data_IF_509041750772
#
_entry.id   IF_509041750772
#
_cell.length_a   1.000
_cell.length_b   1.000
_cell.length_c   1.000
_cell.angle_alpha   90.00
_cell.angle_beta   90.00
_cell.angle_gamma   90.00
#
_symmetry.space_group_name_H-M   'P 1'
#
loop_
_entity.id
_entity.type
_entity.pdbx_description
1 polymer ?
#
# COMPACT_ATOMS: atom_id res chain seq x y z
N UNK A 1 -35.09 55.41 -7.10
CA UNK A 1 -35.21 54.48 -6.44
C UNK A 1 -35.53 53.14 -7.04
N UNK A 2 -34.96 52.13 -7.67
CA UNK A 2 -35.41 50.85 -7.83
C UNK A 2 -34.74 49.87 -7.12
N UNK A 3 -35.34 48.70 -6.54
CA UNK A 3 -34.63 48.12 -5.75
C UNK A 3 -33.40 46.87 -6.34
N UNK A 4 -32.33 46.26 -5.80
CA UNK A 4 -31.25 45.12 -6.52
C UNK A 4 -31.88 44.15 -5.82
N UNK A 5 -32.43 43.27 -6.52
CA UNK A 5 -32.74 41.72 -6.16
C UNK A 5 -31.21 41.01 -5.51
N UNK A 6 -31.40 40.91 -4.58
CA UNK A 6 -30.34 39.99 -3.79
C UNK A 6 -30.51 38.68 -4.73
N UNK A 7 -29.60 38.44 -5.86
CA UNK A 7 -29.34 36.97 -5.82
C UNK A 7 -28.50 35.75 -5.10
N UNK A 8 -29.10 34.82 -4.32
CA UNK A 8 -28.47 34.38 -3.16
C UNK A 8 -27.66 33.44 -4.47
N UNK A 9 -26.24 33.58 -4.31
CA UNK A 9 -25.49 32.49 -5.00
C UNK A 9 -24.97 31.09 -4.10
N UNK A 10 -25.92 30.51 -3.90
CA UNK A 10 -25.92 29.10 -3.38
C UNK A 10 -23.99 29.07 -3.83
N UNK A 11 -23.33 29.07 -2.94
CA UNK A 11 -22.04 28.46 -3.24
C UNK A 11 -22.07 26.80 -3.15
N UNK A 12 -21.61 26.03 -4.28
CA UNK A 12 -21.01 24.88 -4.56
C UNK A 12 -20.06 24.81 -3.59
N UNK A 13 -19.46 24.17 -2.37
CA UNK A 13 -18.55 23.93 -1.90
C UNK A 13 -18.24 22.41 -2.99
N UNK A 14 -16.96 22.79 -3.98
CA UNK A 14 -16.41 21.66 -4.45
C UNK A 14 -15.50 21.07 -3.15
N UNK A 15 -16.00 19.90 -2.85
CA UNK A 15 -14.95 19.09 -2.41
C UNK A 15 -13.89 18.47 -3.11
N UNK A 16 -13.02 19.30 -3.16
CA UNK A 16 -11.62 18.96 -3.36
C UNK A 16 -11.27 18.17 -3.20
N UNK A 17 -11.24 16.80 -2.90
CA UNK A 17 -10.16 15.75 -2.56
C UNK A 17 -9.10 15.82 -3.06
N UNK A 18 -7.89 15.59 -1.96
CA UNK A 18 -6.37 15.98 -2.61
C UNK A 18 -6.38 15.23 -3.60
N UNK A 19 -6.43 14.80 -4.46
CA UNK A 19 -6.32 13.99 -5.48
C UNK A 19 -4.99 12.77 -5.37
N UNK A 20 -6.11 11.74 -5.10
CA UNK A 20 -5.54 10.56 -4.36
C UNK A 20 -4.85 10.20 -5.84
N UNK A 21 -3.69 10.63 -6.32
CA UNK A 21 -2.76 10.49 -7.48
C UNK A 21 -2.17 8.96 -7.54
N UNK A 22 -3.03 7.53 -8.36
CA UNK A 22 -2.11 6.70 -8.45
C UNK A 22 -1.04 6.56 -9.03
N UNK A 23 0.28 6.51 -8.41
CA UNK A 23 1.40 6.31 -8.99
C UNK A 23 1.69 4.93 -9.48
N UNK A 24 1.73 4.36 -10.51
CA UNK A 24 1.83 3.05 -10.72
C UNK A 24 3.63 2.62 -10.46
N UNK A 25 3.98 2.00 -9.68
CA UNK A 25 5.69 1.55 -9.53
C UNK A 25 5.94 1.01 -10.71
N UNK A 26 6.83 1.68 -11.05
CA UNK A 26 7.14 1.05 -12.29
C UNK A 26 8.49 0.03 -11.48
N UNK A 27 8.35 -1.30 -11.09
CA UNK A 27 9.37 -1.89 -11.55
C UNK A 27 10.45 -2.11 -12.25
N UNK A 28 11.29 -1.63 -12.54
CA UNK A 28 12.38 -1.86 -13.34
C UNK A 28 13.08 -3.17 -12.56
N UNK A 29 13.40 -4.12 -12.94
CA UNK A 29 14.04 -5.62 -12.60
C UNK A 29 15.44 -5.43 -12.90
N UNK A 30 16.04 -5.13 -12.14
CA UNK A 30 17.54 -5.25 -12.04
C UNK A 30 18.15 -6.70 -13.05
N UNK A 31 18.58 -6.53 -13.73
CA UNK A 31 19.48 -8.00 -14.34
C UNK A 31 20.56 -8.36 -13.87
N UNK A 32 20.11 -9.47 -12.62
CA UNK A 32 21.17 -10.42 -11.88
C UNK A 32 21.66 -11.59 -13.58
N UNK A 33 22.17 -11.58 -13.46
CA UNK A 33 23.56 -12.27 -14.03
C UNK A 33 23.57 -13.82 -13.89
N UNK A 34 23.57 -14.61 -14.60
CA UNK A 34 23.96 -16.10 -14.86
C UNK A 34 25.02 -16.36 -13.29
N UNK A 35 24.38 -17.49 -13.26
CA UNK A 35 25.08 -18.76 -12.10
C UNK A 35 24.22 -19.92 -11.96
N UNK A 36 25.21 -20.54 -13.11
CA UNK A 36 24.76 -21.77 -12.94
C UNK A 36 25.61 -23.16 -12.01
N UNK A 37 24.78 -23.49 -11.48
CA UNK A 37 25.33 -24.25 -10.41
C UNK A 37 24.87 -25.74 -10.52
N UNK A 38 24.73 -26.57 -10.78
CA UNK A 38 24.42 -28.26 -10.47
C UNK A 38 24.54 -28.56 -9.39
N UNK A 39 23.21 -29.07 -8.93
CA UNK A 39 23.65 -30.18 -7.52
C UNK A 39 22.80 -31.27 -7.77
N UNK A 40 23.57 -32.35 -7.79
CA UNK A 40 23.30 -33.69 -7.35
C UNK A 40 22.61 -34.33 -5.99
N UNK A 41 21.95 -35.29 -6.20
CA UNK A 41 21.21 -35.52 -4.91
C UNK A 41 22.36 -36.43 -3.80
N UNK A 42 21.47 -36.43 -3.10
CA UNK A 42 21.29 -37.40 -1.95
C UNK A 42 22.75 -37.75 -0.55
N UNK A 43 22.33 -37.61 0.51
CA UNK A 43 22.27 -38.55 1.47
C UNK A 43 22.65 -38.42 2.75
N UNK A 44 21.31 -38.64 3.63
CA UNK A 44 21.51 -38.48 5.52
C UNK A 44 22.08 -39.27 5.92
N UNK A 45 22.59 -39.88 6.81
CA UNK A 45 22.53 -39.10 8.25
C UNK A 45 24.26 -39.11 9.71
N UNK A 46 23.76 -38.55 11.03
CA UNK A 46 24.53 -38.94 11.95
C UNK A 46 24.49 -37.84 13.21
N UNK A 47 23.87 -38.23 13.77
CA UNK A 47 24.02 -37.43 15.51
C UNK A 47 25.31 -38.81 16.03
N UNK A 48 25.97 -38.51 16.93
CA UNK A 48 25.89 -38.13 18.32
C UNK A 48 26.77 -36.75 19.21
N UNK A 49 25.75 -37.02 20.16
CA UNK A 49 26.21 -36.11 21.63
C UNK A 49 27.32 -35.09 22.06
N UNK A 50 26.46 -34.44 23.72
CA UNK A 50 27.26 -34.31 24.25
C UNK A 50 27.22 -32.39 24.79
N UNK A 51 25.93 -32.14 25.74
CA UNK A 51 26.46 -31.50 27.13
C UNK A 51 27.32 -30.25 27.52
N UNK A 52 26.48 -29.22 27.39
CA UNK A 52 27.21 -28.29 29.32
C UNK A 52 27.03 -26.57 28.92
N UNK A 53 26.37 -26.19 29.52
CA UNK A 53 26.13 -24.75 30.25
C UNK A 53 27.15 -23.36 30.45
N UNK A 54 27.31 -22.50 29.60
CA UNK A 54 28.21 -21.12 30.41
C UNK A 54 27.10 -20.08 29.87
N UNK A 55 26.82 -18.96 31.03
CA UNK A 55 26.25 -17.81 30.25
C UNK A 55 27.08 -16.72 30.79
N UNK A 56 27.41 -15.16 30.79
CA UNK A 56 27.44 -14.56 29.59
C UNK A 56 28.69 -13.60 29.94
N UNK A 57 29.51 -12.92 29.00
CA UNK A 57 30.44 -11.72 29.62
C UNK A 57 29.74 -10.62 28.40
N UNK A 58 29.30 -9.21 29.14
CA UNK A 58 28.84 -8.11 28.02
C UNK A 58 30.28 -7.34 27.11
N UNK A 59 29.73 -7.17 26.50
CA UNK A 59 30.60 -6.38 25.82
C UNK A 59 29.92 -5.17 25.10
N UNK A 60 30.20 -4.16 25.43
CA UNK A 60 29.86 -2.53 25.16
C UNK A 60 29.61 -2.59 23.89
N UNK A 61 28.19 -1.44 23.96
CA UNK A 61 27.59 -0.88 23.08
C UNK A 61 28.47 0.18 22.01
N UNK A 62 28.69 -0.90 20.89
CA UNK A 62 29.40 0.08 19.58
C UNK A 62 28.15 0.66 19.41
N UNK A 63 28.67 2.26 19.10
CA UNK A 63 27.56 3.04 17.89
C UNK A 63 27.46 2.16 16.89
N UNK A 64 25.91 2.01 17.00
CA UNK A 64 25.99 1.42 15.28
C UNK A 64 25.12 2.66 14.64
N UNK A 65 25.73 3.16 13.59
CA UNK A 65 25.75 4.19 12.94
C UNK A 65 24.21 3.70 11.91
N UNK A 66 23.26 4.35 11.74
CA UNK A 66 22.21 4.59 10.62
C UNK A 66 23.08 3.95 9.61
N UNK A 67 22.32 2.93 8.82
CA UNK A 67 22.44 2.52 7.74
C UNK A 67 20.77 1.81 7.54
N UNK A 68 20.59 2.81 6.95
CA UNK A 68 18.70 1.97 6.11
C UNK A 68 18.89 1.08 5.55
N UNK A 69 18.86 -0.15 6.06
CA UNK A 69 18.77 -1.20 5.94
C UNK A 69 16.72 -1.40 6.15
N UNK A 70 16.40 -2.32 4.73
CA UNK A 70 15.07 -2.32 5.06
C UNK A 70 14.64 -3.18 5.98
N UNK A 71 13.54 -2.97 6.33
CA UNK A 71 12.94 -3.38 7.91
C UNK A 71 12.61 -4.70 7.48
N UNK A 72 13.51 -6.32 8.35
CA UNK A 72 12.90 -7.80 7.93
C UNK A 72 11.31 -7.80 8.28
N UNK A 73 10.90 -8.70 7.50
CA UNK A 73 9.27 -9.42 7.08
C UNK A 73 8.49 -9.50 8.70
N UNK A 74 7.72 -8.42 9.25
CA UNK A 74 7.00 -8.42 10.55
C UNK A 74 7.30 -7.20 11.08
N UNK A 75 7.85 -6.27 10.36
CA UNK A 75 8.29 -5.03 10.79
C UNK A 75 7.20 -3.87 10.77
N UNK A 76 6.62 -3.33 11.50
CA UNK A 76 5.27 -1.99 11.25
C UNK A 76 5.87 -0.82 10.40
N UNK A 77 5.10 -0.60 9.77
CA UNK A 77 5.57 0.73 9.40
C UNK A 77 4.56 1.86 10.17
N UNK A 78 5.01 3.01 10.88
CA UNK A 78 3.98 4.06 11.68
C UNK A 78 3.84 5.27 10.48
N UNK A 79 2.72 5.35 10.25
CA UNK A 79 2.11 6.72 9.11
C UNK A 79 1.83 7.50 9.74
N UNK A 80 1.09 8.32 9.35
CA UNK A 80 0.22 9.52 9.55
C UNK A 80 -1.11 9.28 9.81
N UNK A 81 -0.90 8.81 11.76
CA UNK A 81 -2.15 8.32 12.32
C UNK A 81 -2.47 7.03 12.44
N UNK A 82 -1.57 6.26 11.80
CA UNK A 82 -1.97 4.96 11.65
C UNK A 82 -0.58 3.70 11.65
N UNK A 83 -1.09 2.40 12.45
CA UNK A 83 0.48 1.39 11.71
C UNK A 83 -0.48 0.39 11.21
N UNK A 84 0.99 -0.31 10.41
CA UNK A 84 0.70 -1.34 9.90
C UNK A 84 1.91 -2.09 9.90
N UNK A 85 1.45 -3.52 9.63
CA UNK A 85 2.42 -4.43 9.62
C UNK A 85 3.40 -5.32 7.78
N UNK A 86 4.20 -4.70 7.83
CA UNK A 86 4.72 -5.41 6.34
C UNK A 86 4.71 -6.88 5.55
N UNK A 87 3.67 -7.47 5.34
CA UNK A 87 3.81 -8.77 4.30
C UNK A 87 5.06 -9.59 4.06
N UNK A 88 5.19 -10.67 4.75
CA UNK A 88 5.94 -11.63 4.62
C UNK A 88 6.10 -11.85 3.24
N UNK A 89 7.46 -11.44 3.02
CA UNK A 89 7.92 -11.44 1.74
C UNK A 89 8.02 -9.87 0.78
N UNK A 90 7.67 -9.47 1.55
CA UNK A 90 7.40 -7.58 1.13
C UNK A 90 8.74 -6.80 1.44
N UNK A 91 8.72 -4.98 0.93
CA UNK A 91 9.57 -4.36 1.48
C UNK A 91 9.07 -3.03 1.68
N UNK A 92 9.99 -2.15 2.15
CA UNK A 92 8.80 -0.60 2.60
C UNK A 92 9.72 -0.01 1.89
N UNK A 93 9.13 0.95 0.97
CA UNK A 93 9.72 1.28 -0.37
C UNK A 93 8.76 2.84 -0.44
N UNK A 94 8.92 3.26 1.09
CA UNK A 94 8.17 4.67 1.41
C UNK A 94 8.83 5.88 0.75
N UNK A 95 10.31 5.23 1.48
CA UNK A 95 11.40 6.39 1.01
C UNK A 95 12.09 6.41 -0.71
N UNK A 96 11.51 5.27 -1.76
CA UNK A 96 11.43 5.85 -3.02
C UNK A 96 11.29 6.74 -3.81
N UNK A 97 11.53 7.62 -4.57
CA UNK A 97 11.12 8.53 -5.34
C UNK A 97 9.40 8.96 -5.81
N UNK A 98 9.24 7.61 -6.64
CA UNK A 98 8.36 7.20 -7.09
C UNK A 98 7.13 7.13 -6.03
N UNK A 99 7.30 6.48 -4.71
CA UNK A 99 6.23 6.55 -3.52
C UNK A 99 5.78 7.72 -2.91
N UNK A 100 6.40 9.22 -3.35
CA UNK A 100 6.52 10.15 -2.87
C UNK A 100 5.64 10.87 -2.35
N UNK A 101 4.34 10.42 -3.09
CA UNK A 101 3.24 11.25 -2.54
C UNK A 101 2.15 10.08 -1.54
N UNK A 102 2.75 9.00 -1.35
CA UNK A 102 1.92 8.11 -0.68
C UNK A 102 3.01 8.52 0.92
N UNK A 103 1.92 8.30 1.70
CA UNK A 103 2.59 8.42 3.35
C UNK A 103 3.18 7.12 3.55
N UNK A 104 2.44 5.98 3.40
CA UNK A 104 3.81 4.73 2.81
C UNK A 104 3.60 4.21 1.47
N UNK A 105 4.52 2.96 1.67
CA UNK A 105 4.42 2.48 0.23
C UNK A 105 4.88 0.95 0.44
N UNK A 106 4.84 -0.17 -0.12
CA UNK A 106 5.10 -1.41 0.30
C UNK A 106 5.07 -2.08 -1.17
N UNK A 107 6.05 -3.22 -1.19
CA UNK A 107 5.74 -3.86 -2.72
C UNK A 107 6.72 -5.38 -2.39
N UNK A 108 6.08 -6.19 -3.53
CA UNK A 108 6.16 -7.26 -3.14
C UNK A 108 7.88 -7.67 -3.67
N UNK A 109 8.87 -8.09 -2.64
CA UNK A 109 10.67 -7.91 -2.80
C UNK A 109 10.54 -8.50 -4.29
N UNK A 110 9.86 -9.81 -4.63
CA UNK A 110 10.27 -10.30 -6.14
C UNK A 110 8.99 -10.96 -6.95
N UNK A 111 8.81 -9.49 -7.69
CA UNK A 111 8.05 -9.90 -8.89
C UNK A 111 8.25 -10.71 -9.62
N UNK A 112 6.84 -11.71 -10.21
CA UNK A 112 6.58 -12.34 -11.37
C UNK A 112 6.62 -11.56 -12.64
N UNK A 113 6.67 -10.46 -12.52
CA UNK A 113 5.56 -9.64 -13.62
C UNK A 113 7.04 -8.55 -14.05
N UNK A 114 6.84 -7.54 -15.08
CA UNK A 114 7.33 -6.35 -15.46
C UNK A 114 6.63 -5.56 -14.25
N UNK A 115 5.63 -5.61 -13.80
CA UNK A 115 5.00 -4.91 -12.86
C UNK A 115 5.12 -5.89 -11.60
N UNK A 116 5.72 -4.96 -10.40
CA UNK A 116 5.63 -5.36 -8.94
C UNK A 116 4.31 -5.34 -8.35
N UNK A 117 4.02 -6.54 -7.50
CA UNK A 117 2.58 -5.88 -6.92
C UNK A 117 2.97 -4.94 -5.75
N UNK A 118 2.30 -4.09 -5.45
CA UNK A 118 2.42 -2.67 -4.88
C UNK A 118 1.74 -2.41 -3.52
N UNK A 119 1.41 -1.60 -2.39
CA UNK A 119 0.05 -1.57 -2.00
C UNK A 119 0.94 0.09 -0.97
N UNK A 120 -0.31 1.29 -1.56
CA UNK A 120 0.09 2.65 -1.06
C UNK A 120 -0.51 3.22 -0.32
N UNK A 121 -0.05 3.76 0.67
CA UNK A 121 -1.23 4.51 1.46
C UNK A 121 -1.36 5.74 1.35
N UNK A 122 -2.30 6.35 1.20
CA UNK A 122 -2.31 8.57 0.73
C UNK A 122 -3.31 8.51 2.45
N UNK A 123 -2.93 9.73 3.06
CA UNK A 123 -3.47 10.35 3.94
C UNK A 123 -3.66 11.67 3.44
N UNK A 124 -5.29 12.10 3.52
CA UNK A 124 -5.30 13.55 3.04
C UNK A 124 -6.37 14.10 4.19
N UNK A 125 -6.33 15.06 4.29
CA UNK A 125 -7.79 15.65 5.11
C UNK A 125 -9.15 15.34 4.36
N UNK A 126 -9.66 15.38 5.61
CA UNK A 126 -11.58 14.92 4.91
C UNK A 126 -12.46 16.14 4.04
N UNK A 127 -11.62 17.32 4.51
CA UNK A 127 -12.20 18.33 3.95
C UNK A 127 -13.46 18.95 4.31
N UNK A 128 -14.08 18.24 5.66
CA UNK A 128 -15.05 17.94 6.40
C UNK A 128 -16.18 17.43 6.04
N UNK A 129 -15.83 15.81 5.31
CA UNK A 129 -16.51 14.93 5.11
C UNK A 129 -16.98 14.37 6.43
N UNK A 130 -17.94 14.20 6.67
CA UNK A 130 -18.57 13.70 7.98
C UNK A 130 -18.70 12.15 7.95
N UNK A 131 -19.03 11.73 6.81
CA UNK A 131 -19.15 10.09 6.29
C UNK A 131 -18.37 9.76 5.07
N UNK A 132 -18.07 8.45 5.20
CA UNK A 132 -17.19 7.73 4.29
C UNK A 132 -18.07 7.53 2.86
N UNK A 133 -19.57 6.98 3.23
CA UNK A 133 -20.10 6.93 1.96
C UNK A 133 -20.07 8.47 0.98
N UNK A 134 -19.37 9.53 1.43
CA UNK A 134 -20.11 10.70 0.87
C UNK A 134 -18.98 10.16 -0.34
N UNK A 135 -17.97 10.07 -0.25
CA UNK A 135 -16.83 10.11 -1.42
C UNK A 135 -16.51 8.81 -2.07
N UNK A 136 -18.18 7.81 -1.90
CA UNK A 136 -18.06 6.29 -2.91
C UNK A 136 -18.24 7.26 -4.52
N UNK A 137 -18.83 8.12 -4.61
CA UNK A 137 -19.20 8.68 -6.15
C UNK A 137 -18.05 9.17 -6.52
N UNK A 138 -17.54 10.41 -5.98
CA UNK A 138 -16.32 11.65 -5.83
C UNK A 138 -14.94 10.63 -6.20
N UNK A 139 -14.65 9.39 -5.24
CA UNK A 139 -13.56 8.89 -5.55
C UNK A 139 -13.19 8.11 -6.36
N UNK A 140 -14.71 7.14 -7.41
CA UNK A 140 -15.04 7.08 -8.28
C UNK A 140 -14.90 7.69 -9.91
N UNK A 141 -15.39 8.52 -9.52
CA UNK A 141 -15.01 9.52 -10.87
C UNK A 141 -13.75 10.25 -11.40
N UNK A 142 -13.54 10.56 -9.67
CA UNK A 142 -11.51 10.87 -9.77
C UNK A 142 -10.67 9.59 -10.63
N UNK A 143 -10.98 8.47 -10.41
CA UNK A 143 -10.15 7.19 -10.87
C UNK A 143 -10.82 7.06 -12.68
N UNK A 144 -11.89 7.13 -12.78
CA UNK A 144 -12.25 6.84 -13.82
C UNK A 144 -11.93 8.32 -15.00
N UNK A 145 -12.04 9.14 -14.22
CA UNK A 145 -10.93 10.54 -15.16
C UNK A 145 -9.63 10.96 -15.20
N UNK A 146 -9.15 9.69 -14.53
CA UNK A 146 -7.47 9.40 -14.61
C UNK A 146 -7.28 8.96 -15.78
N UNK A 147 -7.88 7.06 -15.57
CA UNK A 147 -7.66 6.50 -16.42
C UNK A 147 -8.43 6.44 -17.77
N UNK A 148 -9.22 6.76 -17.59
CA UNK A 148 -10.57 6.61 -19.23
C UNK A 148 -11.12 5.25 -18.97
N UNK A 149 -11.23 4.28 -17.81
CA UNK A 149 -11.36 3.13 -17.53
C UNK A 149 -13.27 3.09 -16.73
N UNK A 150 -13.87 2.08 -16.74
CA UNK A 150 -14.93 2.16 -15.85
C UNK A 150 -14.23 1.03 -14.52
N UNK A 151 -14.47 2.25 -13.45
CA UNK A 151 -14.37 1.87 -12.23
C UNK A 151 -15.68 1.16 -11.51
N UNK A 152 -15.40 -0.14 -10.88
CA UNK A 152 -16.62 -0.56 -10.18
C UNK A 152 -16.66 -0.73 -8.62
N UNK A 153 -17.36 -0.57 -7.94
CA UNK A 153 -17.00 -0.76 -6.73
C UNK A 153 -17.33 -2.16 -6.34
N UNK A 154 -16.20 -2.39 -5.59
CA UNK A 154 -16.04 -3.67 -4.27
C UNK A 154 -16.96 -3.70 -2.89
N UNK A 155 -17.15 -4.78 -1.88
CA UNK A 155 -17.85 -5.11 -0.55
C UNK A 155 -16.90 -4.12 0.25
N UNK A 156 -17.66 -3.31 0.80
CA UNK A 156 -17.36 -2.59 2.20
C UNK A 156 -16.69 -3.50 2.73
N UNK A 157 -15.55 -2.99 3.75
CA UNK A 157 -14.82 -3.70 4.69
C UNK A 157 -14.93 -2.66 6.05
N UNK A 158 -14.22 -3.52 6.84
CA UNK A 158 -13.95 -2.53 8.10
C UNK A 158 -12.28 -2.23 8.16
N UNK A 159 -11.78 -1.67 8.80
CA UNK A 159 -10.28 -1.02 9.01
C UNK A 159 -10.38 -0.25 10.42
N UNK A 160 -10.03 -1.13 11.33
CA UNK A 160 -9.92 -0.65 13.20
C UNK A 160 -11.15 -0.14 13.65
N UNK A 161 -12.29 -1.18 13.51
CA UNK A 161 -13.63 -1.08 13.87
C UNK A 161 -14.45 0.15 12.64
N UNK A 162 -13.90 1.19 11.70
CA UNK A 162 -14.65 1.87 11.14
C UNK A 162 -15.21 1.36 9.68
N UNK A 163 -15.87 1.75 9.13
CA UNK A 163 -16.59 1.40 7.86
C UNK A 163 -15.61 1.79 6.92
N UNK A 164 -14.80 0.84 5.69
CA UNK A 164 -14.06 1.43 4.92
C UNK A 164 -14.65 1.05 2.95
N UNK A 165 -14.87 1.85 1.95
CA UNK A 165 -15.73 2.01 1.35
C UNK A 165 -14.59 1.29 0.34
N UNK A 166 -14.74 0.06 -0.75
CA UNK A 166 -14.31 -0.01 -1.61
C UNK A 166 -14.57 -0.11 -3.62
N UNK A 167 -13.24 0.26 -4.22
CA UNK A 167 -13.73 0.45 -5.56
C UNK A 167 -12.47 -0.74 -6.21
N UNK A 168 -12.47 -0.96 -7.66
CA UNK A 168 -12.14 -1.61 -8.59
C UNK A 168 -11.83 -1.09 -10.02
N UNK A 169 -10.72 -1.14 -10.53
CA UNK A 169 -10.42 -0.77 -11.98
C UNK A 169 -9.11 -1.94 -12.51
N UNK A 170 -9.57 -1.87 -13.45
CA UNK A 170 -8.56 -2.48 -14.50
C UNK A 170 -8.15 -1.76 -15.78
N UNK A 171 -6.82 -1.51 -15.62
CA UNK A 171 -6.17 -0.64 -17.04
C UNK A 171 -5.00 -1.42 -17.85
N UNK A 172 -4.78 -1.05 -18.83
CA UNK A 172 -3.54 -1.61 -19.68
C UNK A 172 -3.02 -0.46 -19.77
N UNK A 173 -1.46 -1.06 -19.52
CA UNK A 173 -0.05 -0.13 -19.37
C UNK A 173 0.64 -1.04 -19.69
N UNK A 174 1.31 -0.64 -21.04
CA UNK A 174 2.44 -1.13 -21.59
C UNK A 174 2.14 -2.93 -21.96
N UNK A 175 1.00 -3.36 -22.30
CA UNK A 175 0.82 -4.77 -22.67
C UNK A 175 0.72 -5.79 -21.60
N UNK A 176 0.48 -5.45 -20.60
CA UNK A 176 0.51 -5.83 -18.99
C UNK A 176 -1.04 -4.82 -18.28
N UNK A 177 -2.28 -6.06 -17.89
CA UNK A 177 -3.71 -5.22 -17.76
C UNK A 177 -2.84 -5.21 -16.24
N UNK A 178 -3.45 -3.99 -15.63
CA UNK A 178 -2.76 -3.83 -14.08
C UNK A 178 -4.17 -3.37 -13.49
N UNK A 179 -4.25 -4.52 -12.01
CA UNK A 179 -5.64 -4.03 -11.22
C UNK A 179 -5.47 -3.31 -10.06
N UNK A 180 -5.85 -2.51 -9.79
CA UNK A 180 -6.13 -1.55 -8.54
C UNK A 180 -7.57 -1.58 -7.84
N UNK A 181 -7.43 -2.04 -6.39
CA UNK A 181 -7.79 -2.18 -5.59
C UNK A 181 -7.43 -1.49 -4.45
N UNK A 182 -8.79 -0.19 -4.19
CA UNK A 182 -8.87 0.25 -3.26
C UNK A 182 -9.68 0.53 -1.90
N UNK A 183 -9.33 0.56 -0.85
CA UNK A 183 -10.54 0.83 0.13
C UNK A 183 -10.05 2.55 0.88
N UNK A 184 -11.54 3.30 0.87
CA UNK A 184 -11.29 4.27 1.62
C UNK A 184 -11.67 4.71 3.39
N UNK A 185 -10.97 5.08 4.21
CA UNK A 185 -11.34 4.89 5.76
C UNK A 185 -11.44 6.24 6.05
N UNK A 186 -12.25 7.00 6.95
CA UNK A 186 -12.45 8.03 7.53
C UNK A 186 -12.25 8.05 9.01
N UNK A 187 -11.06 8.66 9.29
CA UNK A 187 -10.95 8.16 10.83
C UNK A 187 -10.06 10.12 10.91
N UNK A 188 -10.47 10.38 11.85
CA UNK A 188 -10.25 11.59 12.98
C UNK A 188 -10.23 12.91 11.82
N UNK A 189 -11.48 12.94 11.43
CA UNK A 189 -10.59 14.46 10.08
C UNK A 189 -9.88 13.85 9.01
N UNK A 190 -9.60 12.48 8.96
CA UNK A 190 -8.62 12.16 7.86
C UNK A 190 -9.05 11.50 6.76
N UNK A 191 -8.67 11.58 6.06
CA UNK A 191 -9.28 10.17 4.74
C UNK A 191 -7.89 9.39 4.72
N UNK A 192 -7.85 8.12 4.71
CA UNK A 192 -6.89 6.83 4.34
C UNK A 192 -7.52 6.29 3.21
N UNK A 193 -6.81 6.39 2.10
CA UNK A 193 -6.61 5.58 0.99
C UNK A 193 -5.59 4.42 1.02
N UNK A 194 -5.42 3.45 0.54
CA UNK A 194 -5.00 2.13 0.62
C UNK A 194 -5.35 1.85 -0.72
N UNK A 195 -4.24 1.49 -1.51
CA UNK A 195 -4.52 1.49 -2.81
C UNK A 195 -3.42 -0.23 -3.19
N UNK A 196 -4.26 -1.00 -3.87
CA UNK A 196 -3.34 -2.11 -4.33
C UNK A 196 -3.27 -2.44 -5.71
N UNK A 197 -2.37 -2.25 -6.23
CA UNK A 197 -1.55 -2.02 -7.64
C UNK A 197 -1.03 -3.48 -8.35
N UNK A 198 -1.50 -4.30 -9.11
CA UNK A 198 -0.64 -5.76 -9.16
C UNK A 198 -1.28 -6.01 -10.72
N UNK A 199 -0.62 -6.87 -11.25
CA UNK A 199 -0.97 -7.50 -12.52
C UNK A 199 -1.95 -8.52 -11.90
N UNK A 200 -3.49 -8.75 -13.34
CA UNK A 200 -4.51 -9.55 -13.53
C UNK A 200 -4.17 -10.84 -12.98
N UNK A 201 -3.16 -11.10 -13.23
CA UNK A 201 -2.84 -12.69 -12.90
C UNK A 201 -2.50 -13.21 -12.68
N UNK A 202 -1.51 -12.24 -10.97
CA UNK A 202 -0.76 -12.35 -9.79
C UNK A 202 -2.32 -12.77 -8.83
N UNK A 203 -2.47 -13.76 -8.56
CA UNK A 203 -3.46 -14.47 -8.07
C UNK A 203 -3.45 -14.14 -6.25
N UNK A 204 -1.82 -13.74 -5.69
CA UNK A 204 -1.82 -13.86 -4.08
C UNK A 204 -1.84 -12.42 -4.00
N UNK A 205 -2.65 -11.51 -4.57
CA UNK A 205 -2.74 -10.31 -4.17
C UNK A 205 -3.67 -9.67 -2.80
N UNK A 206 -4.66 -10.76 -2.86
CA UNK A 206 -5.97 -9.96 -2.04
C UNK A 206 -5.27 -10.36 -0.42
N UNK A 207 -4.54 -11.50 -0.42
CA UNK A 207 -3.65 -11.73 1.13
C UNK A 207 -2.74 -10.67 1.51
N UNK A 208 -2.18 -10.00 0.57
CA UNK A 208 -1.20 -9.17 0.99
C UNK A 208 -2.23 -8.03 1.70
N UNK A 209 -3.22 -7.21 0.80
CA UNK A 209 -3.75 -6.03 1.12
C UNK A 209 -4.33 -6.52 2.01
N UNK A 210 -5.48 -7.82 2.23
CA UNK A 210 -6.00 -8.03 3.40
C UNK A 210 -5.15 -8.15 4.76
N UNK A 211 -3.57 -8.60 4.66
CA UNK A 211 -2.15 -8.61 6.05
C UNK A 211 -2.46 -7.18 6.14
N UNK A 212 -2.11 -6.24 5.49
CA UNK A 212 -2.33 -5.08 5.65
C UNK A 212 -3.33 -4.33 6.68
N UNK A 213 -4.76 -4.40 6.07
CA UNK A 213 -5.40 -3.75 6.45
C UNK A 213 -5.98 -4.63 7.79
N UNK A 214 -5.72 -5.74 8.17
CA UNK A 214 -6.25 -6.26 9.28
C UNK A 214 -5.01 -6.05 10.50
N UNK A 215 -3.68 -6.14 9.89
CA UNK A 215 -2.85 -5.47 10.84
C UNK A 215 -2.71 -3.87 11.15
N UNK A 216 -3.51 -2.70 10.76
CA UNK A 216 -4.07 -1.62 11.36
C UNK A 216 -4.95 -1.35 12.30
N UNK A 217 -4.27 -0.10 13.15
CA UNK A 217 -4.17 0.35 14.56
C UNK A 217 -3.93 1.73 14.16
#
# INVERSE_FOLDING_TARGET
MPALHSTSVRRLSALVIGGVLVVALVGCGSDAADLTAESTSSTTPSDPTSQTSTPPQPTDPSEATDTTDAPPPGDSIVGDGYTHTIPEGWEDVSDEPESAEADSAVRISRARASFGTNVNMIVSASQGADDIESLRDPAKAELESQFGVEVESVEDTTIDGETAIGQTASVDEEGETLVFTQFFALHDDHIYAVTLTAPEDDTDNGAALQSILSSWT
#
